data_IF_682701155209
#
_entry.id   IF_682701155209
#
_cell.length_a   1.000
_cell.length_b   1.000
_cell.length_c   1.000
_cell.angle_alpha   90.00
_cell.angle_beta   90.00
_cell.angle_gamma   90.00
#
_symmetry.space_group_name_H-M   'P 1'
#
loop_
_entity.id
_entity.type
_entity.pdbx_description
1 polymer ?
#
# COMPACT_ATOMS: atom_id res chain seq x y z
N UNK A 1 -10.35 -8.81 3.71
CA UNK A 1 -9.37 -9.17 2.88
C UNK A 1 -8.51 -7.99 3.42
N UNK A 2 -6.91 -8.23 3.63
CA UNK A 2 -5.94 -7.64 3.68
C UNK A 2 -5.12 -6.85 3.15
N UNK A 3 -5.25 -5.55 2.91
CA UNK A 3 -4.10 -5.35 1.85
C UNK A 3 -3.22 -4.18 2.52
N UNK A 4 -1.95 -4.71 2.01
CA UNK A 4 -0.73 -3.75 2.54
C UNK A 4 0.30 -3.09 0.92
N UNK A 5 -0.14 -2.31 0.97
CA UNK A 5 0.91 -1.36 0.04
C UNK A 5 1.95 -0.87 0.53
N UNK A 6 2.73 0.31 -0.69
CA UNK A 6 4.17 1.06 -0.21
C UNK A 6 4.32 2.10 1.11
N UNK A 7 2.98 2.22 0.71
CA UNK A 7 2.77 3.65 2.01
C UNK A 7 1.72 3.93 3.24
N UNK A 8 0.36 2.86 2.63
CA UNK A 8 -1.08 2.51 3.85
C UNK A 8 -0.73 1.32 3.38
N UNK A 9 -1.53 1.27 4.62
CA UNK A 9 -2.21 -0.30 4.98
C UNK A 9 -3.72 -0.63 5.41
N UNK A 10 -5.00 -1.20 4.81
CA UNK A 10 -5.94 -1.38 4.82
C UNK A 10 -6.34 -2.85 5.22
N UNK A 11 -7.79 -2.41 6.32
CA UNK A 11 -8.77 -3.83 6.09
C UNK A 11 -9.62 -3.64 6.16
N UNK A 12 -10.49 -4.64 4.97
CA UNK A 12 -11.62 -4.65 4.68
C UNK A 12 -12.63 -5.96 5.01
N UNK A 13 -13.73 -5.90 5.70
CA UNK A 13 -14.38 -7.07 5.81
C UNK A 13 -15.46 -6.94 5.73
N UNK A 14 -15.95 -8.00 4.43
CA UNK A 14 -17.02 -8.17 3.63
C UNK A 14 -18.08 -9.13 4.47
N UNK A 15 -19.13 -8.73 4.61
CA UNK A 15 -20.29 -9.98 5.17
C UNK A 15 -21.62 -9.94 3.59
N UNK A 16 -22.13 -11.47 3.55
CA UNK A 16 -23.13 -10.84 2.51
C UNK A 16 -22.99 -10.09 1.31
N UNK A 17 -21.68 -9.80 0.91
CA UNK A 17 -21.14 -8.91 -0.39
C UNK A 17 -21.21 -7.44 -0.27
N UNK A 18 -21.71 -7.33 1.25
CA UNK A 18 -21.37 -5.82 1.58
C UNK A 18 -19.83 -5.86 2.38
N UNK A 19 -19.54 -4.50 1.98
CA UNK A 19 -18.47 -3.74 3.62
C UNK A 19 -18.91 -3.67 4.68
N UNK A 20 -18.81 -4.44 5.97
CA UNK A 20 -19.33 -4.04 7.33
C UNK A 20 -18.22 -3.23 8.25
N UNK A 21 -16.89 -3.91 7.87
CA UNK A 21 -16.00 -2.91 8.25
C UNK A 21 -14.77 -3.17 7.66
N UNK A 22 -13.72 -1.37 8.04
CA UNK A 22 -13.08 -0.95 7.61
C UNK A 22 -11.72 -0.53 8.49
N UNK A 23 -10.91 -0.70 8.01
CA UNK A 23 -9.42 0.02 9.42
C UNK A 23 -8.31 0.67 7.92
N UNK A 24 -7.48 1.56 8.16
CA UNK A 24 -6.67 2.02 7.41
C UNK A 24 -5.55 3.00 8.26
N UNK A 25 -4.80 2.86 8.08
CA UNK A 25 -3.03 3.35 8.37
C UNK A 25 -2.77 3.73 7.22
N UNK A 26 -2.41 5.41 7.12
CA UNK A 26 -1.64 5.89 5.96
C UNK A 26 -0.98 6.92 6.83
N UNK A 27 -0.67 6.98 8.20
CA UNK A 27 0.15 7.93 9.06
C UNK A 27 1.67 7.45 9.13
N UNK A 28 1.48 5.78 9.39
CA UNK A 28 2.99 5.28 9.87
C UNK A 28 3.45 4.28 8.85
N UNK A 29 4.40 4.24 8.50
CA UNK A 29 5.71 3.22 7.86
C UNK A 29 5.70 2.26 8.61
N UNK A 30 5.48 2.15 9.92
CA UNK A 30 5.39 0.69 10.70
C UNK A 30 4.27 0.00 9.83
N UNK A 31 3.69 -0.78 9.12
CA UNK A 31 3.17 -1.81 9.02
C UNK A 31 2.58 -1.46 7.52
N UNK A 32 3.81 -1.01 6.57
CA UNK A 32 3.77 -0.93 4.95
C UNK A 32 4.73 -1.38 4.52
N UNK A 33 4.95 -1.66 3.01
CA UNK A 33 5.91 -2.04 2.25
C UNK A 33 6.80 -1.09 2.82
N UNK A 34 6.87 0.19 2.45
CA UNK A 34 8.23 1.05 2.47
C UNK A 34 9.58 0.29 4.12
N UNK A 35 8.53 0.75 4.73
CA UNK A 35 9.39 -0.11 5.90
C UNK A 35 10.15 -1.17 5.55
N UNK A 36 9.66 -2.89 5.06
CA UNK A 36 10.48 -3.74 4.59
C UNK A 36 11.50 -3.10 3.62
N UNK A 37 10.89 -2.13 2.62
CA UNK A 37 12.37 -2.08 1.60
C UNK A 37 13.82 -1.03 2.19
N UNK A 38 13.15 -0.11 3.34
CA UNK A 38 13.83 0.29 3.77
C UNK A 38 15.07 -0.52 5.10
N UNK A 39 14.16 -1.20 5.30
CA UNK A 39 15.22 -2.44 6.45
C UNK A 39 15.65 -3.69 5.04
N UNK A 40 15.63 -3.90 3.91
CA UNK A 40 16.02 -4.25 2.82
C UNK A 40 17.73 -3.92 2.35
N UNK A 41 17.09 -2.33 2.10
CA UNK A 41 18.06 -1.84 1.47
C UNK A 41 19.23 -1.51 2.63
N UNK A 42 18.92 -1.75 3.54
CA UNK A 42 20.45 -1.32 4.77
C UNK A 42 20.78 -2.46 5.25
N UNK A 43 20.45 -3.66 4.62
CA UNK A 43 20.95 -4.50 4.60
C UNK A 43 21.88 -5.32 3.62
N UNK A 44 21.76 -4.35 2.29
CA UNK A 44 22.28 -4.64 1.20
C UNK A 44 21.93 -6.19 0.12
N UNK A 45 20.42 -5.72 0.78
CA UNK A 45 19.07 -6.88 -0.16
C UNK A 45 18.24 -6.37 -0.96
N UNK A 46 18.35 -7.23 -1.45
CA UNK A 46 17.01 -6.82 -2.67
C UNK A 46 15.74 -7.32 -1.48
N UNK A 47 14.57 -6.46 -2.41
CA UNK A 47 13.39 -6.92 -1.43
C UNK A 47 12.57 -8.48 -1.86
N UNK A 48 13.20 -8.98 -3.12
CA UNK A 48 13.22 -10.42 -3.41
C UNK A 48 14.07 -11.49 -2.46
N UNK A 49 15.56 -10.40 -2.30
CA UNK A 49 16.24 -10.97 -1.46
C UNK A 49 15.91 -11.62 -0.07
N UNK A 50 15.29 -10.45 0.91
CA UNK A 50 14.90 -10.14 2.11
C UNK A 50 13.82 -11.38 2.46
N UNK A 51 12.85 -11.99 1.07
CA UNK A 51 11.78 -12.40 1.47
C UNK A 51 12.69 -14.08 1.30
N UNK A 52 13.13 -14.37 0.31
CA UNK A 52 13.86 -15.50 -0.26
C UNK A 52 14.80 -15.77 1.36
N UNK A 53 15.61 -15.27 2.06
CA UNK A 53 16.26 -15.38 3.45
C UNK A 53 15.73 -15.34 4.59
N UNK A 54 14.51 -14.47 4.39
CA UNK A 54 13.44 -14.99 5.43
C UNK A 54 13.02 -16.16 5.71
N UNK A 55 12.25 -16.55 4.55
CA UNK A 55 11.56 -18.00 4.22
C UNK A 55 12.72 -19.40 5.18
N UNK A 56 14.26 -19.35 4.93
CA UNK A 56 15.33 -19.80 5.45
C UNK A 56 15.65 -19.84 7.14
N UNK A 57 14.68 -18.94 7.86
CA UNK A 57 14.40 -18.55 8.69
C UNK A 57 14.25 -20.05 9.89
N UNK A 58 15.18 -20.57 10.50
CA UNK A 58 14.99 -21.94 11.36
C UNK A 58 15.11 -21.44 12.81
N UNK A 59 14.86 -19.98 13.46
CA UNK A 59 15.15 -19.81 14.53
C UNK A 59 14.59 -18.13 15.13
N UNK A 60 13.76 -17.49 14.01
CA UNK A 60 13.05 -16.22 14.34
C UNK A 60 13.44 -15.53 15.33
N UNK A 61 14.27 -14.05 15.67
CA UNK A 61 14.26 -13.22 16.84
C UNK A 61 12.95 -12.45 16.54
N UNK A 62 12.79 -12.65 17.98
CA UNK A 62 11.57 -11.23 18.20
C UNK A 62 12.39 -9.73 18.18
N UNK A 63 11.80 -9.25 16.90
CA UNK A 63 12.18 -7.27 16.69
C UNK A 63 10.45 -6.58 17.07
N UNK A 64 11.19 -5.84 17.89
CA UNK A 64 10.13 -4.94 18.23
C UNK A 64 9.80 -3.78 16.93
N UNK A 65 8.69 -4.17 16.25
CA UNK A 65 7.66 -3.87 15.25
C UNK A 65 7.01 -2.53 15.33
N UNK A 66 7.05 -1.91 16.37
CA UNK A 66 6.17 -0.67 16.86
C UNK A 66 6.42 0.73 15.79
N UNK A 67 7.45 0.63 15.49
CA UNK A 67 7.91 1.89 15.34
C UNK A 67 9.27 1.34 14.47
N UNK A 68 9.26 2.37 12.85
CA UNK A 68 10.29 1.90 11.92
C UNK A 68 11.93 1.90 12.73
N UNK A 69 12.03 3.13 13.67
CA UNK A 69 13.33 3.67 14.52
C UNK A 69 13.42 2.60 14.88
N UNK A 70 12.70 1.96 15.93
CA UNK A 70 12.68 1.15 16.92
C UNK A 70 13.27 -0.06 16.34
N UNK A 71 12.41 -0.63 15.00
CA UNK A 71 12.29 -2.01 14.58
C UNK A 71 14.64 -1.81 14.14
N UNK A 72 14.35 -0.93 13.47
CA UNK A 72 15.97 -0.87 12.90
C UNK A 72 16.97 -0.89 14.48
N UNK A 73 16.67 0.06 15.60
CA UNK A 73 17.45 -0.49 16.11
C UNK A 73 17.98 -1.67 17.10
N UNK A 74 16.56 -2.42 17.04
CA UNK A 74 16.62 -3.46 17.34
C UNK A 74 17.45 -4.15 16.67
N UNK A 75 17.05 -4.49 15.34
CA UNK A 75 17.63 -5.55 14.33
C UNK A 75 19.23 -5.17 14.36
N UNK A 76 19.83 -3.97 14.71
CA UNK A 76 21.24 -4.08 14.61
C UNK A 76 21.93 -4.39 15.73
N UNK A 77 21.12 -4.29 16.88
CA UNK A 77 21.21 -5.01 18.04
C UNK A 77 21.13 -6.77 18.09
N UNK A 78 20.30 -7.30 17.55
CA UNK A 78 20.31 -8.71 17.20
C UNK A 78 21.53 -9.07 16.25
N UNK A 79 21.77 -8.19 15.03
CA UNK A 79 23.06 -8.34 14.39
C UNK A 79 24.50 -8.49 15.47
N UNK A 80 24.68 -7.41 16.20
CA UNK A 80 25.78 -7.54 17.07
C UNK A 80 26.24 -8.66 17.85
N UNK A 81 24.58 -9.15 18.49
CA UNK A 81 24.67 -10.01 18.89
C UNK A 81 24.94 -11.37 18.09
N UNK A 82 24.90 -11.74 17.04
CA UNK A 82 25.75 -13.02 16.61
C UNK A 82 24.57 -13.21 15.91
N UNK A 83 22.98 -12.64 15.83
CA UNK A 83 22.17 -13.98 15.40
C UNK A 83 22.33 -13.71 13.76
N UNK A 84 21.35 -14.75 12.97
CA UNK A 84 21.71 -14.67 11.93
C UNK A 84 20.87 -13.87 10.94
N UNK A 85 21.21 -13.54 10.22
CA UNK A 85 20.84 -12.03 9.39
C UNK A 85 19.31 -13.16 8.84
N UNK A 86 18.57 -14.26 8.22
CA UNK A 86 18.13 -14.72 8.05
C UNK A 86 16.67 -14.76 9.14
N UNK A 87 17.28 -15.32 10.55
CA UNK A 87 15.97 -15.78 11.10
C UNK A 87 16.18 -13.82 12.08
N UNK A 88 16.53 -12.69 11.49
CA UNK A 88 16.29 -11.35 11.76
C UNK A 88 15.81 -11.25 10.62
N UNK A 89 15.67 -10.97 9.50
CA UNK A 89 14.37 -11.14 8.69
C UNK A 89 13.24 -11.79 8.60
N UNK A 90 12.81 -12.65 9.25
CA UNK A 90 11.38 -13.24 9.62
C UNK A 90 11.34 -12.64 10.72
N UNK A 91 11.80 -12.55 11.94
CA UNK A 91 11.61 -11.64 12.67
C UNK A 91 11.12 -10.27 12.28
N UNK A 92 11.27 -9.59 11.57
CA UNK A 92 11.13 -8.05 10.90
C UNK A 92 9.16 -8.64 10.16
N UNK A 93 9.65 -9.68 9.63
CA UNK A 93 8.11 -9.94 8.68
C UNK A 93 7.12 -10.17 10.50
N UNK A 94 7.25 -11.04 10.87
CA UNK A 94 6.23 -11.28 12.01
C UNK A 94 6.38 -9.72 12.86
N UNK A 95 7.08 -8.56 13.01
CA UNK A 95 7.01 -7.47 13.76
C UNK A 95 6.13 -6.33 12.78
N UNK A 96 6.30 -6.87 11.57
CA UNK A 96 5.01 -5.86 10.58
C UNK A 96 3.93 -6.80 10.60
N UNK A 97 3.92 -8.06 10.83
CA UNK A 97 2.17 -8.96 11.18
C UNK A 97 1.57 -8.37 11.97
N UNK A 98 2.15 -8.45 13.02
CA UNK A 98 2.01 -8.09 14.66
C UNK A 98 1.81 -6.76 14.46
N UNK A 99 2.59 -5.76 14.01
CA UNK A 99 1.91 -4.56 14.11
C UNK A 99 0.79 -4.19 13.15
N UNK A 100 0.86 -4.60 12.06
CA UNK A 100 -0.88 -4.58 11.36
C UNK A 100 -2.08 -4.64 12.16
N UNK A 101 -1.88 -5.73 12.61
CA UNK A 101 -2.95 -6.46 13.29
C UNK A 101 -3.68 -5.98 14.90
N UNK A 102 -2.42 -5.27 15.24
CA UNK A 102 -2.51 -4.31 17.04
C UNK A 102 -3.39 -3.40 16.49
N UNK A 103 -2.75 -2.05 14.95
CA UNK A 103 -3.48 -1.03 14.63
C UNK A 103 -4.44 -0.73 13.94
N UNK A 104 -4.33 -1.87 12.20
CA UNK A 104 -5.61 -1.67 11.31
C UNK A 104 -6.49 -2.62 11.87
N UNK A 105 -6.09 -4.49 11.97
CA UNK A 105 -6.96 -4.85 12.23
C UNK A 105 -7.55 -4.81 13.85
N UNK A 106 -7.12 -4.01 14.59
CA UNK A 106 -7.71 -3.86 16.46
C UNK A 106 -8.91 -4.07 16.17
N UNK A 107 -9.69 -4.46 16.82
CA UNK A 107 -10.65 -5.14 17.46
C UNK A 107 -11.87 -5.37 16.19
N UNK A 108 -11.33 -6.38 15.17
CA UNK A 108 -11.48 -6.26 14.42
C UNK A 108 -11.71 -7.94 13.99
N UNK A 109 -12.87 -8.85 13.58
CA UNK A 109 -13.23 -9.55 13.47
C UNK A 109 -12.77 -10.52 12.73
N UNK A 110 -11.41 -11.14 12.04
CA UNK A 110 -10.54 -11.72 10.76
C UNK A 110 -11.87 -12.70 10.81
N UNK A 111 -12.43 -13.62 10.17
CA UNK A 111 -12.58 -14.61 9.82
C UNK A 111 -12.25 -15.32 8.00
N UNK A 112 -11.79 -16.56 8.26
CA UNK A 112 -11.89 -17.00 6.42
C UNK A 112 -13.25 -17.17 5.73
N UNK A 113 -12.89 -17.39 4.20
CA UNK A 113 -11.37 -17.04 3.83
C UNK A 113 -10.95 -15.28 3.86
N UNK A 114 -9.43 -15.53 3.83
CA UNK A 114 -8.84 -14.42 4.12
C UNK A 114 -7.90 -13.99 3.01
N UNK A 115 -7.91 -12.92 2.35
CA UNK A 115 -7.59 -12.71 0.99
C UNK A 115 -6.26 -11.43 1.72
N UNK A 116 -5.04 -11.63 0.81
CA UNK A 116 -4.45 -10.52 1.20
C UNK A 116 -3.65 -10.61 -0.04
N UNK A 117 -3.84 -8.56 -0.93
CA UNK A 117 -3.12 -7.98 -1.81
C UNK A 117 -2.54 -6.91 -1.64
N UNK A 118 -1.94 -6.31 -2.27
CA UNK A 118 -1.02 -5.44 -2.28
C UNK A 118 0.35 -5.63 -2.53
N UNK A 119 0.94 -4.46 -3.03
CA UNK A 119 3.14 -5.12 -3.42
C UNK A 119 3.61 -5.91 -2.02
N UNK A 120 2.97 -5.74 -1.09
CA UNK A 120 3.40 -6.37 -0.24
C UNK A 120 3.24 -8.01 -0.22
N UNK A 121 2.01 -8.11 -1.00
CA UNK A 121 1.74 -9.88 -0.97
C UNK A 121 2.67 -10.72 -1.91
N UNK A 122 3.75 -9.94 -2.87
CA UNK A 122 4.69 -10.32 -3.12
C UNK A 122 6.00 -11.35 -2.28
N UNK A 123 5.68 -10.48 -1.06
CA UNK A 123 6.74 -11.52 0.31
C UNK A 123 6.20 -12.11 0.47
N UNK A 124 6.76 -13.86 0.15
CA UNK A 124 6.40 -14.83 1.02
C UNK A 124 6.19 -15.00 2.39
N UNK A 125 7.56 -14.48 2.82
CA UNK A 125 8.12 -14.34 4.16
C UNK A 125 6.51 -13.69 5.00
N UNK A 126 5.66 -12.89 4.63
CA UNK A 126 4.76 -11.92 4.75
C UNK A 126 3.67 -12.93 4.96
N UNK A 127 3.59 -13.45 3.82
CA UNK A 127 1.94 -14.43 3.69
C UNK A 127 2.52 -15.67 5.06
N UNK A 128 4.03 -16.03 5.12
CA UNK A 128 3.82 -16.97 6.29
C UNK A 128 3.41 -16.83 7.80
N UNK A 129 4.03 -15.11 8.03
CA UNK A 129 3.89 -14.46 8.96
C UNK A 129 2.82 -14.76 9.19
N UNK A 130 1.41 -14.07 8.01
CA UNK A 130 0.20 -13.67 8.28
C UNK A 130 -0.71 -14.82 8.74
N UNK A 131 -0.08 -16.18 8.12
CA UNK A 131 -0.73 -17.46 8.53
C UNK A 131 -0.34 -18.37 9.79
N UNK A 132 1.07 -17.89 10.48
CA UNK A 132 1.77 -17.95 11.36
C UNK A 132 1.05 -17.22 12.69
N UNK A 133 0.55 -16.23 12.53
CA UNK A 133 -0.05 -15.27 13.99
C UNK A 133 -1.90 -15.39 13.54
N UNK A 134 -2.35 -15.47 12.50
CA UNK A 134 -3.51 -16.03 12.55
C UNK A 134 -4.24 -17.31 12.72
N UNK A 135 -3.49 -18.35 12.42
CA UNK A 135 -3.30 -19.85 12.27
C UNK A 135 -4.50 -20.24 11.14
N UNK A 136 -4.07 -19.32 10.26
CA UNK A 136 -5.30 -20.02 9.17
C UNK A 136 -4.63 -19.41 7.46
N UNK A 137 -5.11 -20.45 6.63
CA UNK A 137 -4.67 -20.02 4.94
C UNK A 137 -4.68 -18.75 4.72
N UNK A 138 -3.86 -18.01 4.27
CA UNK A 138 -3.75 -17.08 3.51
C UNK A 138 -4.28 -16.97 1.63
N UNK A 139 -5.08 -16.23 1.44
CA UNK A 139 -5.58 -16.58 -0.19
C UNK A 139 -5.00 -15.34 -0.90
N UNK A 140 -3.23 -15.23 -1.71
CA UNK A 140 -2.82 -14.18 -2.43
C UNK A 140 -3.53 -14.35 -3.90
N UNK A 141 -4.33 -13.46 -4.28
CA UNK A 141 -5.08 -13.45 -6.06
C UNK A 141 -4.08 -13.44 -6.78
N UNK A 142 -4.03 -13.47 -7.89
CA UNK A 142 -3.25 -13.36 -8.99
C UNK A 142 -3.94 -11.76 -9.28
N UNK A 143 -2.42 -11.05 -9.77
CA UNK A 143 -2.51 -9.75 -9.90
C UNK A 143 -3.07 -9.19 -8.75
N UNK A 144 -2.33 -9.37 -7.52
CA UNK A 144 -2.83 -8.53 -6.10
C UNK A 144 -2.05 -6.99 -5.82
N UNK A 145 -1.29 -6.76 -7.16
CA UNK A 145 -0.65 -5.33 -7.14
C UNK A 145 -1.45 -4.53 -7.79
N UNK A 146 -2.69 -5.12 -8.16
CA UNK A 146 -3.74 -3.76 -9.04
C UNK A 146 -5.31 -4.57 -8.97
N UNK A 147 -5.50 -5.12 -7.69
CA UNK A 147 -7.01 -5.23 -7.99
C UNK A 147 -7.55 -4.25 -7.69
N UNK A 148 -7.85 -3.09 -7.19
CA UNK A 148 -8.30 -2.05 -7.25
C UNK A 148 -8.88 -1.37 -8.54
N UNK A 149 -7.58 -1.45 -9.58
CA UNK A 149 -7.92 -1.64 -11.01
C UNK A 149 -8.72 -2.13 -11.63
N UNK A 150 -8.54 -3.58 -11.42
CA UNK A 150 -9.56 -4.61 -11.60
C UNK A 150 -10.81 -4.57 -11.04
N UNK A 151 -11.05 -4.16 -9.99
CA UNK A 151 -12.51 -3.84 -9.61
C UNK A 151 -13.23 -2.57 -10.36
N UNK A 152 -12.45 -1.22 -10.57
CA UNK A 152 -13.16 -0.40 -11.56
C UNK A 152 -12.88 -0.50 -13.01
N UNK A 153 -12.44 -1.67 -13.48
CA UNK A 153 -12.42 -2.20 -14.56
C UNK A 153 -14.22 -2.94 -14.81
N UNK A 154 -13.75 -3.63 -13.43
CA UNK A 154 -15.23 -4.43 -13.22
C UNK A 154 -16.54 -3.72 -13.49
N UNK A 155 -16.29 -2.54 -12.60
CA UNK A 155 -17.28 -1.82 -12.43
C UNK A 155 -18.11 -1.04 -13.65
N UNK A 156 -17.12 -0.51 -14.57
CA UNK A 156 -17.08 0.12 -15.97
C UNK A 156 -17.55 -0.41 -16.83
N UNK A 157 -17.09 -2.08 -16.88
CA UNK A 157 -17.60 -3.32 -17.67
C UNK A 157 -19.48 -2.83 -17.28
N UNK A 158 -19.95 -3.47 -16.14
CA UNK A 158 -20.97 -3.52 -15.83
C UNK A 158 -22.35 -2.06 -16.11
N UNK A 159 -21.43 -1.24 -16.09
CA UNK A 159 -21.98 -0.05 -16.04
C UNK A 159 -22.24 0.17 -17.98
N UNK A 160 -21.61 -0.17 -18.72
CA UNK A 160 -21.11 0.06 -20.05
C UNK A 160 -22.47 -1.10 -20.49
N UNK A 161 -22.60 -2.57 -19.94
CA UNK A 161 -23.95 -3.56 -20.16
C UNK A 161 -24.84 -2.86 -19.58
N UNK A 162 -25.34 -2.27 -18.97
CA UNK A 162 -26.38 -1.67 -18.21
C UNK A 162 -27.00 -0.62 -19.52
N UNK A 163 -26.25 0.65 -19.15
CA UNK A 163 -26.49 1.81 -20.29
C UNK A 163 -26.45 1.30 -22.01
N UNK A 164 -26.30 0.06 -22.25
CA UNK A 164 -25.37 0.18 -23.49
C UNK A 164 -24.40 1.00 -24.19
N UNK A 165 -23.54 1.62 -23.41
CA UNK A 165 -22.57 3.06 -24.47
C UNK A 165 -21.29 2.21 -23.87
N UNK A 166 -20.19 2.99 -24.41
CA UNK A 166 -18.95 2.49 -24.37
C UNK A 166 -18.29 3.62 -23.59
N UNK A 167 -17.07 2.89 -22.62
CA UNK A 167 -16.66 3.74 -22.03
C UNK A 167 -16.06 5.08 -22.53
N UNK A 168 -15.70 5.79 -21.59
CA UNK A 168 -14.43 6.91 -21.96
C UNK A 168 -13.30 6.61 -21.64
N UNK A 169 -12.41 5.78 -21.60
CA UNK A 169 -11.76 5.17 -21.73
C UNK A 169 -10.35 6.01 -23.20
N UNK A 170 -9.52 6.55 -22.33
CA UNK A 170 -8.63 7.68 -23.51
C UNK A 170 -7.36 6.77 -23.94
N UNK A 171 -7.34 5.10 -23.80
CA UNK A 171 -6.74 4.31 -24.53
C UNK A 171 -5.19 4.68 -24.01
N UNK A 172 -4.32 3.66 -24.33
CA UNK A 172 -3.10 3.67 -23.70
C UNK A 172 -1.91 4.70 -24.24
N UNK A 173 -2.58 5.28 -24.96
CA UNK A 173 -1.86 6.56 -26.06
C UNK A 173 -1.27 7.79 -24.96
N UNK A 174 -2.07 7.65 -23.79
CA UNK A 174 -2.24 8.94 -22.55
C UNK A 174 -0.51 8.75 -21.49
N UNK A 175 0.06 7.93 -21.80
CA UNK A 175 1.08 7.49 -21.08
C UNK A 175 2.61 8.51 -21.91
N UNK A 176 2.60 8.42 -23.29
CA UNK A 176 3.17 8.74 -24.45
C UNK A 176 2.91 10.49 -24.66
N UNK A 177 1.98 10.95 -24.15
CA UNK A 177 1.50 12.38 -24.05
C UNK A 177 2.29 13.27 -23.45
N UNK A 178 2.39 14.21 -23.99
CA UNK A 178 3.19 15.62 -23.22
C UNK A 178 3.05 16.57 -22.55
N UNK A 179 2.80 15.75 -20.79
CA UNK A 179 2.40 16.83 -20.14
C UNK A 179 3.18 17.65 -19.70
N UNK A 180 3.13 19.15 -19.04
CA UNK A 180 3.86 19.95 -18.76
C UNK A 180 3.47 20.33 -17.27
N UNK A 181 4.46 20.35 -16.16
CA UNK A 181 4.51 20.41 -15.30
C UNK A 181 4.96 22.06 -14.64
N UNK A 182 4.23 22.37 -13.86
CA UNK A 182 3.96 24.09 -13.88
C UNK A 182 3.76 24.18 -11.59
N UNK A 183 4.14 25.17 -11.30
CA UNK A 183 3.88 25.53 -10.12
C UNK A 183 3.67 27.14 -10.29
N UNK A 184 2.65 27.88 -9.17
CA UNK A 184 2.55 28.93 -8.80
C UNK A 184 2.20 28.95 -7.33
N UNK A 185 2.42 29.86 -6.77
CA UNK A 185 1.87 30.54 -5.58
C UNK A 185 0.28 30.85 -5.05
N UNK A 186 -0.27 30.29 -4.56
CA UNK A 186 -1.91 30.63 -4.06
C UNK A 186 -2.05 31.63 -3.16
N UNK A 187 -2.81 32.42 -3.87
CA UNK A 187 -2.64 34.04 -3.03
C UNK A 187 -4.17 34.01 -2.10
N UNK A 188 -4.69 32.84 -1.88
CA UNK A 188 -6.16 33.11 -1.57
C UNK A 188 -5.96 33.02 -0.10
N UNK A 189 -5.14 33.04 0.78
CA UNK A 189 -5.20 33.26 1.99
C UNK A 189 -3.96 33.03 2.81
N UNK A 190 -3.22 33.54 3.75
CA UNK A 190 -2.13 33.83 4.23
C UNK A 190 -1.12 32.54 3.87
N UNK A 191 -1.80 31.77 4.04
CA UNK A 191 -0.86 30.11 3.81
C UNK A 191 0.17 30.41 2.96
N UNK A 192 -0.07 31.24 1.38
CA UNK A 192 0.86 30.64 -0.11
C UNK A 192 1.52 29.80 -0.13
N UNK A 193 0.41 28.87 -0.70
CA UNK A 193 0.66 27.39 -0.62
C UNK A 193 1.36 27.54 -2.18
N UNK A 194 2.51 26.70 -2.30
CA UNK A 194 3.20 26.10 -3.59
C UNK A 194 2.36 25.02 -3.70
N UNK A 195 1.47 25.70 -5.47
CA UNK A 195 0.12 24.85 -6.32
C UNK A 195 1.42 24.13 -7.45
N UNK A 196 1.35 22.55 -7.26
CA UNK A 196 1.77 22.22 -8.99
C UNK A 196 0.53 22.31 -9.59
N UNK A 197 0.79 22.11 -10.80
CA UNK A 197 0.11 21.96 -11.71
C UNK A 197 0.53 21.20 -12.90
N UNK A 198 -0.36 19.77 -13.88
CA UNK A 198 -0.17 19.26 -14.49
C UNK A 198 -1.06 19.74 -15.69
N UNK A 199 -0.35 20.09 -17.15
CA UNK A 199 -1.26 20.69 -18.03
C UNK A 199 -0.98 19.84 -19.33
N UNK A 200 -1.90 19.14 -20.07
CA UNK A 200 -1.71 18.78 -21.52
C UNK A 200 -2.24 19.87 -22.80
N UNK A 201 -1.55 20.14 -23.26
CA UNK A 201 -1.53 20.82 -24.42
C UNK A 201 -2.45 22.04 -24.07
N UNK A 202 -1.21 23.12 -23.20
CA UNK A 202 -1.43 24.40 -22.44
C UNK A 202 -2.72 24.46 -21.53
N UNK A 203 -3.99 23.10 -21.37
CA UNK A 203 -5.40 22.83 -20.59
C UNK A 203 -4.53 22.54 -19.27
N UNK A 204 -4.67 23.19 -17.89
CA UNK A 204 -4.65 22.55 -16.68
C UNK A 204 -5.67 21.00 -16.69
N UNK A 205 -4.85 19.82 -16.65
CA UNK A 205 -5.28 18.60 -16.43
C UNK A 205 -5.39 18.24 -14.68
N UNK A 206 -4.85 18.79 -13.68
CA UNK A 206 -4.49 18.33 -12.17
C UNK A 206 -3.91 19.38 -11.64
N UNK A 207 -4.46 20.37 -10.11
CA UNK A 207 -3.49 20.92 -9.68
C UNK A 207 -3.62 20.18 -8.21
N UNK A 208 -2.28 20.47 -7.24
CA UNK A 208 -2.64 19.65 -6.15
C UNK A 208 -1.44 20.39 -5.35
N UNK A 209 -1.68 20.26 -3.98
CA UNK A 209 -0.06 20.90 -3.50
C UNK A 209 -0.55 21.96 -2.03
N UNK A 210 -2.47 22.14 -2.13
CA UNK A 210 -2.48 22.70 -0.99
C UNK A 210 -2.97 22.63 0.03
N UNK A 211 -3.01 23.04 1.13
CA UNK A 211 -3.48 23.13 2.68
C UNK A 211 -4.90 23.12 2.56
N UNK A 212 -5.44 23.12 1.47
CA UNK A 212 -6.98 23.15 1.26
C UNK A 212 -7.34 22.89 0.10
N UNK A 213 -8.65 22.08 -0.19
CA UNK A 213 -9.11 21.71 -1.85
C UNK A 213 -9.44 22.61 -2.64
N UNK A 214 -8.71 23.53 -2.53
CA UNK A 214 -9.42 24.89 -3.28
C UNK A 214 -8.95 24.65 -5.27
N UNK A 215 -7.68 23.99 -4.88
CA UNK A 215 -7.48 23.85 -6.28
C UNK A 215 -7.26 22.70 -6.57
N UNK A 216 -8.17 21.40 -5.95
CA UNK A 216 -7.76 20.12 -6.08
C UNK A 216 -9.07 19.27 -6.40
N UNK A 217 -10.18 20.21 -6.42
CA UNK A 217 -11.43 19.98 -7.11
C UNK A 217 -11.05 19.79 -9.24
N UNK A 218 -11.39 19.02 -9.42
CA UNK A 218 -11.70 18.89 -10.97
C UNK A 218 -12.51 19.40 -11.18
N UNK A 219 -12.73 20.92 -11.49
CA UNK A 219 -14.40 20.96 -12.80
C UNK A 219 -14.24 19.62 -13.50
N UNK A 220 -15.38 19.72 -13.80
CA UNK A 220 -15.77 18.68 -14.06
C UNK A 220 -15.58 19.06 -15.98
N UNK A 221 -15.05 18.28 -16.33
CA UNK A 221 -14.57 18.81 -17.95
C UNK A 221 -15.92 18.30 -18.38
N UNK A 222 -16.25 19.25 -18.80
CA UNK A 222 -17.47 18.86 -19.82
C UNK A 222 -17.31 18.65 -20.85
N UNK A 223 -17.68 17.22 -21.36
CA UNK A 223 -17.73 16.90 -22.83
C UNK A 223 -18.68 17.32 -23.70
N UNK A 224 -18.31 18.18 -24.62
CA UNK A 224 -19.07 18.39 -25.64
C UNK A 224 -19.16 17.17 -26.75
#
# INVERSE_FOLDING_TARGET
IIEIGGQDSKVIIVRDGVVTDFGMNTVCAAGTGSFLDHQALRLSLSIEEFSQRALESTSPVRIAGRCTVFAESDMVHKQQMGHKIDDILYGLCQALVRNYLNNVGLGKELTSPIVFQGGVAYNQAIVKAFQAELETEITVPPHHEIMGAIGAALLVHEEMQHNRQSSFFKGFGVSEEKYHTSSFECQACPNLCEIAQLAINGQALARWGGRCDLWERSESIQTN
#
